data_IF_108124648886
#
_entry.id   IF_108124648886
#
_cell.length_a   1.000
_cell.length_b   1.000
_cell.length_c   1.000
_cell.angle_alpha   90.00
_cell.angle_beta   90.00
_cell.angle_gamma   90.00
#
_symmetry.space_group_name_H-M   'P 1'
#
loop_
_entity.id
_entity.type
_entity.pdbx_description
1 polymer ?
#
# COMPACT_ATOMS: atom_id res chain seq x y z
N UNK A 1 -22.48 8.13 -13.89
CA UNK A 1 -21.20 8.93 -13.37
C UNK A 1 -20.00 7.60 -13.85
N UNK A 2 -18.84 7.93 -14.39
CA UNK A 2 -18.10 7.10 -14.73
C UNK A 2 -17.01 7.16 -13.29
N UNK A 3 -17.25 5.87 -12.88
CA UNK A 3 -15.63 5.68 -11.82
C UNK A 3 -14.66 6.73 -12.14
N UNK A 4 -13.44 7.16 -11.58
CA UNK A 4 -12.32 7.61 -12.46
C UNK A 4 -11.52 7.99 -11.33
N UNK A 5 -10.51 7.68 -10.70
CA UNK A 5 -9.45 8.15 -9.42
C UNK A 5 -7.99 8.21 -10.51
N UNK A 6 -7.11 9.31 -10.82
CA UNK A 6 -5.66 9.36 -11.11
C UNK A 6 -4.94 9.71 -10.09
N UNK A 7 -3.28 9.21 -11.08
CA UNK A 7 -2.58 9.26 -9.89
C UNK A 7 -1.23 9.41 -10.84
N UNK A 8 -0.47 10.75 -10.12
CA UNK A 8 1.13 9.88 -10.91
C UNK A 8 1.68 9.02 -10.52
N UNK A 9 2.42 8.39 -11.17
CA UNK A 9 3.18 6.98 -10.66
C UNK A 9 4.54 7.21 -11.66
N UNK A 10 5.79 7.27 -11.29
CA UNK A 10 7.03 7.72 -11.26
C UNK A 10 7.75 6.50 -12.42
N UNK A 11 7.15 5.39 -12.45
CA UNK A 11 8.11 4.02 -12.60
C UNK A 11 7.07 2.88 -12.79
N UNK A 12 7.44 1.85 -13.83
CA UNK A 12 6.67 1.23 -14.06
C UNK A 12 6.82 -0.64 -13.26
N UNK A 13 6.31 -1.39 -12.68
CA UNK A 13 4.68 -1.89 -13.18
C UNK A 13 4.17 -1.94 -11.68
N UNK A 14 2.73 -1.34 -11.97
CA UNK A 14 1.58 -1.31 -11.08
C UNK A 14 1.08 -1.23 -9.72
N UNK A 15 0.92 0.29 -9.35
CA UNK A 15 -0.22 0.54 -8.11
C UNK A 15 -1.09 -0.36 -8.03
N UNK A 16 -0.30 -1.91 -7.36
CA UNK A 16 -1.66 -2.74 -6.48
C UNK A 16 -2.31 -1.88 -6.06
N UNK A 17 -3.90 -2.26 -5.88
CA UNK A 17 -4.92 -1.66 -5.09
C UNK A 17 -5.42 -3.10 -4.02
N UNK A 18 -5.54 -2.53 -2.89
CA UNK A 18 -5.99 -3.37 -2.02
C UNK A 18 -7.45 -2.43 -1.69
N UNK A 19 -8.61 -3.34 -1.42
CA UNK A 19 -10.19 -2.82 -1.84
C UNK A 19 -10.91 -3.60 -0.61
N UNK A 20 -11.69 -2.46 0.31
CA UNK A 20 -12.77 -2.70 1.23
C UNK A 20 -13.91 -2.48 0.59
N UNK A 21 -14.79 -2.89 1.17
CA UNK A 21 -16.58 -2.88 0.94
C UNK A 21 -17.09 -1.44 0.22
N UNK A 22 -16.11 -0.55 1.03
CA UNK A 22 -16.44 1.18 1.00
C UNK A 22 -14.90 1.98 0.29
N UNK A 23 -13.92 1.36 0.33
CA UNK A 23 -12.63 2.45 0.02
C UNK A 23 -11.29 1.63 -1.21
N UNK A 24 -11.18 2.22 -1.72
CA UNK A 24 -10.16 1.57 -2.27
C UNK A 24 -8.63 2.31 -1.92
N UNK A 25 -7.67 1.33 -1.68
CA UNK A 25 -6.06 1.86 -1.33
C UNK A 25 -5.39 1.56 -2.04
N UNK A 26 -4.17 2.72 -2.09
CA UNK A 26 -3.36 3.09 -2.91
C UNK A 26 -2.10 3.13 -2.29
N UNK A 27 -0.71 2.77 -3.07
CA UNK A 27 0.14 3.49 -2.42
C UNK A 27 0.60 4.60 -3.87
N UNK A 28 0.45 5.64 -3.50
CA UNK A 28 0.62 6.64 -4.34
C UNK A 28 1.97 7.60 -4.63
N UNK A 29 2.45 8.52 -5.09
CA UNK A 29 3.99 8.85 -5.37
C UNK A 29 4.76 8.92 -6.39
N UNK A 30 6.25 9.03 -6.40
CA UNK A 30 7.13 8.40 -7.25
C UNK A 30 8.42 9.24 -6.94
N UNK A 31 9.66 9.22 -7.72
CA UNK A 31 10.88 9.74 -7.79
C UNK A 31 10.70 11.37 -7.15
N UNK A 32 9.93 12.14 -7.44
CA UNK A 32 9.60 13.50 -6.88
C UNK A 32 8.92 13.91 -6.50
N UNK A 33 7.71 12.46 -6.29
CA UNK A 33 6.75 13.18 -5.46
C UNK A 33 6.34 12.25 -3.80
N UNK A 34 6.20 12.87 -3.32
CA UNK A 34 6.37 11.87 -1.67
C UNK A 34 5.80 10.48 -1.68
N UNK A 35 5.98 8.99 -1.47
CA UNK A 35 5.59 8.12 -1.55
C UNK A 35 4.16 8.11 -0.22
N UNK A 36 3.13 7.95 -0.74
CA UNK A 36 1.97 8.21 0.45
C UNK A 36 0.98 6.81 0.64
N UNK A 37 0.58 6.30 1.48
CA UNK A 37 -1.00 5.35 1.82
C UNK A 37 -2.05 6.53 1.14
N UNK A 38 -2.68 6.15 0.24
CA UNK A 38 -4.13 6.58 -0.39
C UNK A 38 -5.51 6.16 0.30
N UNK A 39 -6.63 6.91 0.35
CA UNK A 39 -7.76 5.89 0.74
C UNK A 39 -8.91 7.11 -0.32
N UNK A 40 -9.51 5.91 -1.15
CA UNK A 40 -10.41 6.80 -2.44
C UNK A 40 -11.82 6.24 -2.04
N UNK A 41 -12.49 6.91 -2.23
CA UNK A 41 -14.25 5.99 -2.14
C UNK A 41 -14.70 5.27 -3.18
N UNK A 42 -14.85 4.15 -2.82
CA UNK A 42 -14.92 2.93 -4.17
C UNK A 42 -15.99 3.10 -4.95
N UNK A 43 -17.15 4.37 -4.52
CA UNK A 43 -18.54 4.60 -5.59
C UNK A 43 -18.12 5.67 -6.50
N UNK A 44 -17.31 6.71 -6.38
CA UNK A 44 -17.20 7.50 -7.11
C UNK A 44 -16.01 8.08 -7.53
N UNK A 45 -14.38 7.12 -6.50
CA UNK A 45 -13.20 7.43 -7.57
C UNK A 45 -12.58 8.48 -6.35
N UNK A 46 -13.22 9.29 -5.72
CA UNK A 46 -13.14 10.09 -4.85
C UNK A 46 -11.46 10.01 -3.68
N UNK A 47 -10.33 10.54 -4.28
CA UNK A 47 -9.19 10.56 -3.01
C UNK A 47 -9.91 11.67 -1.47
N UNK A 48 -10.11 10.98 -0.53
CA UNK A 48 -10.67 11.18 0.87
C UNK A 48 -9.11 12.13 1.94
N UNK A 49 -8.22 11.08 1.76
CA UNK A 49 -7.16 11.36 2.56
C UNK A 49 -5.80 10.44 2.11
N UNK A 50 -4.67 11.00 2.39
CA UNK A 50 -3.37 10.40 2.56
C UNK A 50 -2.61 10.44 3.93
N UNK A 51 -2.08 9.10 3.93
CA UNK A 51 -0.81 8.99 5.36
C UNK A 51 0.38 10.16 5.07
N UNK A 52 0.81 10.43 6.18
CA UNK A 52 2.48 11.37 5.72
C UNK A 52 3.28 10.52 4.71
N UNK A 53 4.10 10.81 4.31
CA UNK A 53 5.00 10.31 3.48
C UNK A 53 6.08 9.67 4.12
N UNK A 54 6.03 8.47 3.44
CA UNK A 54 6.48 7.51 3.49
C UNK A 54 8.03 6.90 3.56
N UNK A 55 8.95 6.66 4.46
CA UNK A 55 10.39 6.35 4.14
C UNK A 55 10.39 5.19 3.23
N UNK A 56 11.40 5.31 2.73
CA UNK A 56 11.95 4.67 1.54
C UNK A 56 12.68 4.85 0.29
N UNK A 57 12.94 3.93 -0.58
CA UNK A 57 13.09 4.31 -2.17
C UNK A 57 11.71 4.89 -2.74
N UNK A 58 12.06 6.09 -3.85
CA UNK A 58 10.80 6.98 -4.09
C UNK A 58 10.30 5.88 -5.63
N UNK A 59 11.44 4.90 -5.70
CA UNK A 59 10.68 3.44 -6.60
C UNK A 59 9.90 2.74 -6.09
N UNK A 60 8.57 2.43 -6.06
CA UNK A 60 8.03 1.82 -5.29
C UNK A 60 6.63 0.85 -6.69
N UNK A 61 7.61 -0.64 -6.27
CA UNK A 61 6.54 -1.53 -6.85
C UNK A 61 6.21 -2.62 -6.33
N UNK A 62 6.11 -2.40 -5.31
CA UNK A 62 5.67 -3.50 -4.26
C UNK A 62 4.06 -3.60 -4.22
N UNK A 63 3.44 -4.74 -3.91
CA UNK A 63 1.65 -4.88 -3.76
C UNK A 63 1.19 -4.55 -2.33
N UNK A 64 0.31 -4.24 -2.40
CA UNK A 64 -0.74 -3.73 -1.36
C UNK A 64 -1.64 -4.66 -0.81
N UNK A 65 -2.27 -5.19 -0.07
CA UNK A 65 -2.94 -6.34 0.18
C UNK A 65 -3.92 -5.67 1.55
N UNK A 66 -5.36 -6.21 1.91
CA UNK A 66 -5.72 -5.61 2.73
C UNK A 66 -6.42 -7.37 3.75
N UNK A 67 -6.22 -7.13 4.65
CA UNK A 67 -6.52 -8.38 5.50
C UNK A 67 -8.00 -8.51 6.14
N UNK A 68 -8.41 -9.66 6.44
CA UNK A 68 -9.63 -9.57 6.95
C UNK A 68 -10.50 -9.03 8.42
N UNK A 69 -8.90 -8.99 8.66
CA UNK A 69 -9.08 -7.85 10.07
C UNK A 69 -8.98 -6.25 9.70
N UNK A 70 -8.87 -5.60 8.57
CA UNK A 70 -9.33 -4.66 8.10
C UNK A 70 -7.68 -3.78 8.37
N UNK A 71 -7.06 -4.45 8.60
CA UNK A 71 -5.23 -4.19 8.27
C UNK A 71 -4.49 -4.27 6.68
N UNK A 72 -4.35 -2.98 6.55
CA UNK A 72 -3.76 -2.99 5.13
C UNK A 72 -2.10 -3.40 5.39
N UNK A 73 -1.64 -3.97 4.13
CA UNK A 73 -0.17 -4.09 4.50
C UNK A 73 0.58 -4.03 3.09
N UNK A 74 1.54 -3.76 2.79
CA UNK A 74 2.26 -3.88 1.73
C UNK A 74 4.05 -3.24 2.09
N UNK A 75 4.92 -3.89 1.62
CA UNK A 75 6.52 -3.65 1.32
C UNK A 75 6.50 -2.00 0.89
N UNK A 76 8.12 -1.47 1.59
CA UNK A 76 8.44 -0.74 0.88
C UNK A 76 9.57 -0.99 0.40
N UNK A 77 10.04 -0.34 -0.73
CA UNK A 77 11.40 -0.78 -1.64
C UNK A 77 12.49 -0.76 -0.61
N UNK A 78 12.87 -0.14 0.76
CA UNK A 78 13.82 -0.26 1.23
C UNK A 78 14.16 -1.18 2.05
N UNK A 79 13.05 -2.15 2.13
CA UNK A 79 12.54 -3.69 2.59
C UNK A 79 12.04 -3.60 3.88
N UNK A 80 11.45 -2.49 4.38
CA UNK A 80 10.31 -2.21 5.32
C UNK A 80 8.88 -2.85 5.11
N UNK A 81 8.25 -3.93 5.71
CA UNK A 81 6.92 -4.46 5.57
C UNK A 81 6.25 -3.32 6.56
N UNK A 82 5.04 -3.00 6.24
CA UNK A 82 4.27 -1.68 7.15
C UNK A 82 2.69 -2.49 7.07
N UNK A 83 2.41 -2.20 8.44
CA UNK A 83 1.22 -2.48 8.77
C UNK A 83 0.52 -1.08 9.22
N UNK A 84 -1.08 -1.16 8.62
CA UNK A 84 -2.02 0.06 8.41
C UNK A 84 -3.03 -0.23 8.85
N UNK A 85 -3.95 0.88 10.07
CA UNK A 85 -5.04 0.86 9.63
C UNK A 85 -5.84 2.07 9.23
N UNK A 86 -6.94 1.47 8.46
CA UNK A 86 -7.79 3.06 8.53
C UNK A 86 -8.68 3.15 9.58
N UNK A 87 -8.74 4.79 10.37
CA UNK A 87 -10.00 4.55 11.28
C UNK A 87 -10.98 5.76 10.67
N UNK A 88 -11.09 6.02 9.27
CA UNK A 88 -12.06 6.77 8.93
C UNK A 88 -11.68 7.89 8.58
N UNK A 89 -10.84 8.57 8.78
CA UNK A 89 -10.35 10.21 8.65
C UNK A 89 -8.54 9.95 8.36
N UNK A 90 -7.76 9.19 8.47
CA UNK A 90 -6.28 8.66 8.78
C UNK A 90 -5.78 7.79 8.97
N UNK A 91 -4.71 7.48 8.33
CA UNK A 91 -3.56 5.65 8.64
C UNK A 91 -3.18 5.84 10.09
N UNK A 92 -3.22 4.66 10.68
CA UNK A 92 -2.55 4.54 12.06
C UNK A 92 -1.83 3.51 11.69
N UNK A 93 -0.04 3.82 11.72
CA UNK A 93 0.50 2.41 11.75
C UNK A 93 0.95 1.37 12.98
N UNK A 94 -0.20 0.29 12.83
CA UNK A 94 0.16 -0.64 13.56
C UNK A 94 1.52 -1.38 13.98
N UNK A 95 2.43 -0.94 13.11
CA UNK A 95 3.63 -1.88 13.07
C UNK A 95 4.18 -1.82 11.70
N UNK A 96 5.81 -1.88 11.79
CA UNK A 96 7.19 -2.07 10.75
C UNK A 96 8.00 -3.34 11.42
N UNK A 97 7.74 -4.35 10.34
CA UNK A 97 8.68 -5.22 10.21
C UNK A 97 10.31 -4.95 9.41
N UNK A 98 11.31 -4.95 9.81
CA UNK A 98 12.50 -4.89 9.09
C UNK A 98 12.99 -6.24 9.09
N UNK A 99 13.48 -7.02 7.38
CA UNK A 99 13.71 -8.29 7.96
C UNK A 99 15.32 -7.83 7.84
N UNK A 100 16.45 -8.74 8.24
CA UNK A 100 17.56 -8.54 8.77
C UNK A 100 18.43 -8.56 7.42
N UNK A 101 17.98 -9.19 6.20
CA UNK A 101 18.80 -9.41 4.78
C UNK A 101 17.97 -8.18 4.14
N UNK A 102 19.12 -7.43 3.76
CA UNK A 102 19.04 -6.15 2.51
C UNK A 102 19.48 -6.36 0.83
N UNK A 103 19.51 -7.90 0.56
CA UNK A 103 19.83 -7.81 -0.73
C UNK A 103 19.21 -8.76 -1.94
N UNK A 104 18.75 -8.24 -2.83
CA UNK A 104 18.12 -8.87 -4.21
C UNK A 104 16.76 -8.81 -3.94
N UNK A 105 16.07 -8.36 -4.97
CA UNK A 105 14.79 -8.98 -5.74
C UNK A 105 13.98 -10.15 -4.56
N UNK A 106 14.85 -10.09 -3.35
CA UNK A 106 14.21 -11.25 -2.24
C UNK A 106 12.91 -10.99 -1.47
N UNK A 107 12.90 -9.37 -1.79
CA UNK A 107 11.32 -9.01 -1.05
C UNK A 107 10.40 -8.30 -2.36
N UNK A 108 10.72 -8.57 -3.38
CA UNK A 108 9.70 -7.95 -4.52
C UNK A 108 9.44 -9.40 -5.00
N UNK A 109 7.70 -9.58 -4.35
CA UNK A 109 6.71 -10.71 -4.83
C UNK A 109 5.19 -9.94 -4.47
N UNK A 110 4.57 -10.98 -4.77
CA UNK A 110 2.96 -10.78 -4.79
C UNK A 110 2.62 -10.94 -2.98
N UNK A 111 1.78 -10.70 -2.21
CA UNK A 111 1.60 -10.91 -1.40
C UNK A 111 0.34 -11.56 -1.37
N UNK A 112 -0.06 -12.77 -0.42
CA UNK A 112 -1.87 -13.05 -0.48
C UNK A 112 -1.96 -13.32 0.86
N UNK A 113 -2.76 -13.15 1.74
CA UNK A 113 -3.58 -13.14 3.24
C UNK A 113 -4.25 -14.73 2.84
N UNK A 114 -4.06 -15.55 4.09
CA UNK A 114 -4.68 -16.52 4.17
C UNK A 114 -5.74 -16.47 5.15
N UNK A 115 -7.24 -17.14 4.60
CA UNK A 115 -8.16 -17.25 6.09
C UNK A 115 -7.62 -17.54 7.25
N UNK A 116 -6.63 -17.63 7.84
CA UNK A 116 -5.90 -17.43 8.91
C UNK A 116 -5.48 -16.52 9.44
N UNK A 117 -5.33 -15.77 8.49
CA UNK A 117 -4.29 -13.85 8.41
C UNK A 117 -2.99 -14.15 8.46
N UNK A 118 -2.83 -15.36 8.13
CA UNK A 118 -1.28 -15.71 7.54
C UNK A 118 -1.05 -14.58 6.44
N UNK A 119 0.51 -13.99 6.02
CA UNK A 119 0.73 -13.29 5.02
C UNK A 119 1.89 -14.48 4.57
N UNK A 120 1.50 -14.36 3.07
CA UNK A 120 2.20 -15.35 2.45
C UNK A 120 3.08 -14.05 1.04
N UNK A 121 4.23 -14.64 0.95
CA UNK A 121 4.95 -13.53 0.14
C UNK A 121 5.38 -14.66 -1.33
N UNK A 122 5.10 -14.35 -2.50
CA UNK A 122 5.18 -15.24 -4.09
C UNK A 122 5.76 -15.06 -4.79
#
# INVERSE_FOLDING_TARGET
MIWSNKTIIAVTPNPSLAVSDVKVYRISGGITVPVVLTAIVIQSGRTVYSSLPLPGDPDQENPIVLGEDGMIYFWRDNGAFNAYRDNGSSFDKAWVYQPVQTTGAALNGNMAIGPNGNIFFI
#
